data_IF_933590174645
#
_entry.id   IF_933590174645
#
_cell.length_a   1.000
_cell.length_b   1.000
_cell.length_c   1.000
_cell.angle_alpha   90.00
_cell.angle_beta   90.00
_cell.angle_gamma   90.00
#
_symmetry.space_group_name_H-M   'P 1'
#
loop_
_entity.id
_entity.type
_entity.pdbx_description
1 polymer ?
#
# COMPACT_ATOMS: atom_id res chain seq x y z
N UNK A 1 -54.86 25.65 3.01
CA UNK A 1 -54.24 26.53 4.39
C UNK A 1 -53.52 25.53 5.02
N UNK A 2 -52.82 24.74 4.63
CA UNK A 2 -52.17 23.56 5.76
C UNK A 2 -50.58 23.69 4.97
N UNK A 3 -49.86 24.31 3.66
CA UNK A 3 -48.85 24.26 3.56
C UNK A 3 -48.29 25.57 3.95
N UNK A 4 -48.95 26.59 4.41
CA UNK A 4 -48.64 28.00 4.54
C UNK A 4 -48.27 28.10 6.34
N UNK A 5 -48.84 26.69 6.93
CA UNK A 5 -48.42 26.31 8.79
C UNK A 5 -46.68 25.72 8.68
N UNK A 6 -46.69 24.31 7.34
CA UNK A 6 -45.19 24.20 7.29
C UNK A 6 -44.58 24.86 7.12
N UNK A 7 -44.39 25.86 6.28
CA UNK A 7 -43.44 26.73 5.62
C UNK A 7 -43.55 27.74 7.10
N UNK A 8 -44.34 28.24 7.65
CA UNK A 8 -43.93 29.02 8.71
C UNK A 8 -43.57 28.02 10.06
N UNK A 9 -43.49 26.80 10.12
CA UNK A 9 -42.52 25.76 11.36
C UNK A 9 -41.25 25.94 10.83
N UNK A 10 -41.18 25.63 9.52
CA UNK A 10 -39.84 25.36 9.19
C UNK A 10 -38.59 26.08 9.13
N UNK A 11 -39.29 27.69 8.99
CA UNK A 11 -38.91 29.00 8.97
C UNK A 11 -38.20 29.45 10.46
N UNK A 12 -39.15 28.90 11.19
CA UNK A 12 -39.05 28.86 12.92
C UNK A 12 -38.08 28.48 13.11
N UNK A 13 -38.15 26.78 12.72
CA UNK A 13 -37.46 26.20 13.08
C UNK A 13 -35.48 26.34 12.68
N UNK A 14 -35.26 26.85 11.37
CA UNK A 14 -34.13 27.37 10.83
C UNK A 14 -33.64 28.43 11.80
N UNK A 15 -34.60 29.53 11.85
CA UNK A 15 -34.21 30.91 12.55
C UNK A 15 -33.48 30.21 13.85
N UNK A 16 -33.99 29.23 14.48
CA UNK A 16 -33.82 29.16 15.89
C UNK A 16 -32.72 28.59 15.90
N UNK A 17 -32.60 27.53 15.03
CA UNK A 17 -30.95 26.63 15.04
C UNK A 17 -30.14 27.57 15.02
N UNK A 18 -30.60 28.97 13.91
CA UNK A 18 -29.59 29.92 13.30
C UNK A 18 -29.11 30.36 14.49
N UNK A 19 -29.62 31.46 15.09
CA UNK A 19 -29.94 31.67 16.75
C UNK A 19 -29.08 30.60 17.91
N UNK A 20 -29.03 29.32 17.61
CA UNK A 20 -28.41 28.64 18.50
C UNK A 20 -27.11 28.53 18.40
N UNK A 21 -26.38 28.22 16.51
CA UNK A 21 -25.35 28.51 16.36
C UNK A 21 -24.81 29.77 16.71
N UNK A 22 -25.27 30.94 16.60
CA UNK A 22 -24.82 32.43 16.64
C UNK A 22 -24.48 32.13 18.00
N UNK A 23 -25.18 32.07 18.87
CA UNK A 23 -25.11 32.05 20.32
C UNK A 23 -23.71 31.35 21.23
N UNK A 24 -24.22 29.60 20.41
CA UNK A 24 -23.13 29.14 21.18
C UNK A 24 -21.44 29.09 20.09
N UNK A 25 -21.47 29.47 19.11
CA UNK A 25 -20.21 30.44 18.79
C UNK A 25 -19.94 31.45 19.32
N UNK A 26 -20.27 32.74 19.66
CA UNK A 26 -20.32 33.79 20.66
C UNK A 26 -19.94 33.36 22.19
N UNK A 27 -20.31 32.38 22.62
CA UNK A 27 -20.17 31.36 23.85
C UNK A 27 -19.15 30.97 23.82
N UNK A 28 -18.72 30.19 22.90
CA UNK A 28 -17.61 29.63 22.45
C UNK A 28 -16.12 30.41 22.39
N UNK A 29 -16.35 31.66 21.47
CA UNK A 29 -15.80 32.88 21.78
C UNK A 29 -15.21 33.56 22.95
N UNK A 30 -16.52 33.88 23.60
CA UNK A 30 -16.24 34.66 24.96
C UNK A 30 -15.17 32.90 26.08
N UNK A 31 -15.52 31.80 25.95
CA UNK A 31 -15.10 30.54 26.42
C UNK A 31 -13.47 30.66 26.17
N UNK A 32 -13.29 30.78 24.94
CA UNK A 32 -11.62 30.55 24.52
C UNK A 32 -11.26 32.02 24.67
N UNK A 33 -11.60 33.65 24.91
CA UNK A 33 -11.30 34.45 25.71
C UNK A 33 -10.78 34.26 27.16
N UNK A 34 -11.79 33.42 27.90
CA UNK A 34 -11.20 32.89 29.16
C UNK A 34 -10.26 32.16 29.18
N UNK A 35 -9.96 30.98 28.17
CA UNK A 35 -8.90 30.02 28.14
C UNK A 35 -7.62 30.83 27.66
N UNK A 36 -7.80 31.98 26.66
CA UNK A 36 -6.73 32.90 26.42
C UNK A 36 -6.00 33.60 27.93
N UNK A 37 -6.34 33.70 28.93
CA UNK A 37 -5.81 33.91 30.37
C UNK A 37 -5.65 33.01 31.12
N UNK A 38 -6.11 31.60 30.93
CA UNK A 38 -5.78 30.29 31.64
C UNK A 38 -4.12 30.16 30.82
N UNK A 39 -4.56 30.29 29.62
CA UNK A 39 -3.38 29.84 28.29
C UNK A 39 -2.21 30.63 28.63
N UNK A 40 -2.40 32.10 28.52
CA UNK A 40 -1.41 32.83 28.77
C UNK A 40 -0.32 32.59 30.29
N UNK A 41 -1.02 31.11 31.07
CA UNK A 41 0.30 31.13 31.92
C UNK A 41 0.86 29.58 31.53
N UNK A 42 -0.10 29.32 30.55
CA UNK A 42 0.55 27.50 29.44
C UNK A 42 1.10 28.33 28.01
N UNK A 43 1.39 29.03 27.58
CA UNK A 43 2.29 29.60 26.32
C UNK A 43 3.25 29.89 26.78
N UNK A 44 3.85 30.04 27.81
CA UNK A 44 5.65 29.81 28.33
C UNK A 44 6.10 28.64 28.14
N UNK A 45 5.30 27.42 27.92
CA UNK A 45 5.79 26.35 27.67
C UNK A 45 5.40 26.01 26.01
N UNK A 46 4.52 26.78 25.38
CA UNK A 46 4.38 26.05 23.99
C UNK A 46 5.04 26.47 23.12
N UNK A 47 6.43 27.51 23.73
CA UNK A 47 7.60 28.12 23.15
C UNK A 47 8.40 27.00 22.57
N UNK A 48 8.48 25.69 23.15
CA UNK A 48 9.09 24.46 23.74
C UNK A 48 8.28 23.56 22.66
N UNK A 49 7.25 23.25 22.27
CA UNK A 49 6.04 22.57 21.90
C UNK A 49 6.45 22.61 20.13
N UNK A 50 6.29 24.23 19.82
CA UNK A 50 6.29 24.24 18.49
C UNK A 50 7.33 24.03 17.99
N UNK A 51 8.74 23.58 18.79
CA UNK A 51 10.11 23.33 18.03
C UNK A 51 9.56 21.28 17.97
N UNK A 52 9.12 21.11 18.73
CA UNK A 52 8.79 19.48 18.98
C UNK A 52 7.69 18.93 18.02
N UNK A 53 7.07 19.63 17.79
CA UNK A 53 5.77 19.52 16.61
C UNK A 53 6.52 19.31 14.89
N UNK A 54 7.11 20.32 14.73
CA UNK A 54 7.87 19.34 12.92
C UNK A 54 9.05 18.44 13.26
N UNK A 55 9.21 18.27 14.79
CA UNK A 55 10.40 17.25 14.43
C UNK A 55 9.59 15.41 14.65
N UNK A 56 8.26 15.74 15.32
CA UNK A 56 6.97 15.09 15.14
C UNK A 56 6.73 13.99 14.31
N UNK A 57 6.24 15.87 13.62
CA UNK A 57 5.63 15.50 12.07
C UNK A 57 6.54 14.54 10.82
N UNK A 58 8.14 15.17 11.07
CA UNK A 58 8.69 14.80 10.34
C UNK A 58 9.02 13.42 10.88
N UNK A 59 9.13 12.84 11.92
CA UNK A 59 9.38 11.37 12.19
C UNK A 59 8.14 10.32 12.04
N UNK A 60 6.96 11.17 11.99
CA UNK A 60 5.59 10.58 11.71
C UNK A 60 5.78 10.10 9.79
N UNK A 61 6.40 11.11 9.47
CA UNK A 61 6.41 11.60 7.92
C UNK A 61 7.33 9.95 7.34
N UNK A 62 8.65 9.93 8.23
CA UNK A 62 9.78 8.82 8.23
C UNK A 62 9.21 7.50 8.12
N UNK A 63 8.36 7.41 9.78
CA UNK A 63 8.07 6.21 9.67
C UNK A 63 7.25 6.00 8.89
N UNK A 64 5.95 7.29 8.30
CA UNK A 64 5.07 6.62 6.99
C UNK A 64 6.31 5.74 6.02
N UNK A 65 7.14 7.01 5.43
CA UNK A 65 8.15 5.88 4.18
C UNK A 65 8.85 5.08 4.23
N UNK A 66 8.85 4.77 5.81
CA UNK A 66 9.89 3.73 6.00
C UNK A 66 8.93 1.88 6.43
N UNK A 67 7.91 2.53 6.07
CA UNK A 67 6.45 1.20 6.50
C UNK A 67 6.44 1.18 5.10
N UNK A 68 6.21 2.39 3.80
CA UNK A 68 6.05 1.66 2.37
C UNK A 68 7.02 1.15 1.49
N UNK A 69 8.76 1.37 2.12
CA UNK A 69 9.41 0.98 2.17
C UNK A 69 9.46 -0.47 2.44
N UNK A 70 9.08 -0.55 3.61
CA UNK A 70 9.01 -2.35 3.91
C UNK A 70 8.12 -2.98 2.96
N UNK A 71 6.94 -2.20 2.94
CA UNK A 71 5.70 -3.18 2.18
C UNK A 71 6.27 -3.50 0.84
N UNK A 72 6.98 -2.36 0.16
CA UNK A 72 7.92 -2.59 -1.08
C UNK A 72 8.40 -3.86 -0.69
N UNK A 73 9.41 -3.97 0.05
CA UNK A 73 10.50 -5.18 0.29
C UNK A 73 9.50 -6.58 0.30
N UNK A 74 8.44 -6.47 1.10
CA UNK A 74 7.53 -7.73 1.78
C UNK A 74 6.39 -8.21 0.05
N UNK A 75 6.09 -6.76 -0.83
CA UNK A 75 5.26 -7.18 -1.96
C UNK A 75 6.26 -7.79 -2.79
N UNK A 76 7.78 -7.41 -3.59
CA UNK A 76 8.77 -7.56 -4.02
C UNK A 76 9.35 -9.38 -3.85
N UNK A 77 9.44 -9.86 -2.05
CA UNK A 77 9.35 -11.21 -1.85
C UNK A 77 8.61 -11.84 -2.25
N UNK A 78 6.79 -11.37 -2.00
CA UNK A 78 5.76 -12.25 -2.02
C UNK A 78 5.48 -12.14 -3.84
N UNK A 79 6.15 -11.22 -4.43
CA UNK A 79 5.62 -12.06 -5.76
C UNK A 79 7.44 -12.48 -6.13
N UNK A 80 8.29 -12.44 -5.94
CA UNK A 80 9.69 -13.37 -6.08
C UNK A 80 8.79 -14.70 -5.69
N UNK A 81 8.70 -14.89 -4.45
CA UNK A 81 8.41 -15.99 -4.04
C UNK A 81 6.98 -16.74 -4.48
N UNK A 82 6.09 -15.75 -5.18
CA UNK A 82 5.19 -17.13 -5.81
C UNK A 82 5.25 -17.00 -6.96
N UNK A 83 6.00 -15.97 -7.84
CA UNK A 83 6.40 -15.88 -9.23
C UNK A 83 7.64 -17.30 -9.13
N UNK A 84 8.21 -17.60 -8.78
CA UNK A 84 9.02 -18.53 -8.33
C UNK A 84 8.60 -19.76 -8.51
N UNK A 85 7.37 -20.39 -7.82
CA UNK A 85 6.24 -21.89 -8.19
C UNK A 85 5.86 -21.18 -9.00
N UNK A 86 5.10 -20.13 -9.48
CA UNK A 86 3.98 -19.95 -10.66
C UNK A 86 4.59 -20.34 -12.02
N UNK A 87 6.21 -20.22 -11.90
CA UNK A 87 6.71 -20.45 -13.30
C UNK A 87 7.11 -18.69 -14.19
N UNK A 88 6.38 -17.54 -13.19
CA UNK A 88 6.14 -16.29 -14.57
C UNK A 88 7.06 -15.35 -13.99
N UNK A 89 8.46 -15.73 -13.50
CA UNK A 89 9.32 -14.96 -13.49
C UNK A 89 10.60 -15.51 -14.17
N UNK A 90 11.08 -16.11 -14.99
CA UNK A 90 11.75 -16.55 -15.73
C UNK A 90 11.90 -15.42 -16.54
N UNK A 91 12.13 -13.99 -15.87
CA UNK A 91 12.82 -13.04 -16.61
C UNK A 91 14.29 -13.37 -17.52
N UNK A 92 14.61 -12.39 -18.48
CA UNK A 92 16.05 -12.86 -18.66
C UNK A 92 17.07 -13.35 -18.01
N UNK A 93 17.56 -14.57 -18.10
CA UNK A 93 18.30 -15.39 -16.93
C UNK A 93 18.00 -17.14 -16.39
N UNK A 94 16.23 -16.96 -16.97
CA UNK A 94 15.96 -18.09 -16.02
C UNK A 94 16.51 -19.66 -16.50
N UNK A 95 16.40 -21.05 -16.29
CA UNK A 95 17.06 -22.16 -16.68
C UNK A 95 16.70 -22.34 -18.09
N UNK A 96 17.12 -23.00 -18.33
CA UNK A 96 17.24 -23.04 -20.30
C UNK A 96 17.54 -21.91 -20.81
N UNK A 97 17.81 -20.75 -20.39
CA UNK A 97 18.06 -19.08 -21.18
C UNK A 97 18.87 -19.46 -22.21
N UNK A 98 18.82 -19.28 -23.28
CA UNK A 98 20.23 -19.09 -24.37
C UNK A 98 20.28 -20.72 -24.79
N UNK A 99 19.07 -21.58 -24.68
CA UNK A 99 19.23 -22.65 -24.72
C UNK A 99 20.59 -23.35 -24.20
N UNK A 100 20.88 -22.82 -23.01
CA UNK A 100 21.69 -23.79 -22.07
C UNK A 100 21.01 -24.80 -21.69
N UNK A 101 21.95 -25.93 -21.13
CA UNK A 101 21.58 -26.94 -20.60
C UNK A 101 21.24 -26.48 -19.18
N UNK A 102 20.32 -27.14 -18.93
CA UNK A 102 19.73 -27.19 -17.50
C UNK A 102 19.30 -28.64 -16.81
N UNK A 103 19.50 -28.74 -15.24
CA UNK A 103 18.92 -30.09 -14.48
C UNK A 103 18.65 -29.60 -13.08
N UNK A 104 17.45 -30.35 -12.98
CA UNK A 104 16.89 -30.80 -11.62
C UNK A 104 18.31 -31.09 -10.66
N UNK A 105 17.81 -30.25 -9.37
CA UNK A 105 18.73 -30.84 -8.58
C UNK A 105 18.60 -32.28 -8.13
N UNK A 106 19.22 -33.00 -6.72
CA UNK A 106 18.49 -34.13 -5.94
C UNK A 106 17.23 -34.37 -5.38
N UNK A 107 16.45 -33.15 -4.93
CA UNK A 107 15.48 -32.94 -4.38
C UNK A 107 14.53 -33.95 -5.22
N UNK A 108 14.19 -33.69 -6.40
CA UNK A 108 13.57 -34.90 -6.98
C UNK A 108 13.38 -36.21 -7.06
N UNK A 109 12.73 -36.55 -6.40
CA UNK A 109 12.16 -38.51 -5.81
C UNK A 109 10.93 -38.82 -6.48
N UNK A 110 10.13 -37.22 -7.19
CA UNK A 110 9.13 -37.90 -7.43
C UNK A 110 8.83 -38.45 -9.27
N UNK A 111 10.28 -38.09 -9.91
CA UNK A 111 10.72 -38.05 -10.93
C UNK A 111 10.17 -39.39 -12.00
N UNK A 112 10.31 -40.56 -11.59
CA UNK A 112 9.92 -41.90 -12.69
C UNK A 112 8.89 -41.87 -13.30
N UNK A 113 7.39 -41.39 -12.36
CA UNK A 113 6.27 -41.63 -12.62
C UNK A 113 6.20 -40.76 -14.18
N UNK A 114 6.82 -39.17 -14.65
CA UNK A 114 6.80 -38.91 -15.46
C UNK A 114 7.20 -39.11 -16.67
N UNK A 115 8.54 -39.81 -16.57
CA UNK A 115 9.52 -39.59 -17.81
C UNK A 115 9.02 -40.68 -18.84
N UNK A 116 8.11 -41.94 -18.38
CA UNK A 116 7.57 -42.81 -18.35
C UNK A 116 6.33 -42.59 -19.57
N UNK A 117 5.33 -41.47 -19.31
CA UNK A 117 4.11 -40.92 -19.71
C UNK A 117 4.62 -40.31 -20.77
N UNK A 118 5.62 -39.34 -20.83
CA UNK A 118 6.21 -38.36 -21.53
C UNK A 118 7.34 -38.71 -22.54
N UNK A 119 8.37 -39.09 -21.98
CA UNK A 119 9.07 -39.54 -23.07
C UNK A 119 10.61 -38.83 -23.10
N UNK A 120 9.89 -37.81 -22.15
CA UNK A 120 10.95 -36.56 -21.48
C UNK A 120 11.09 -35.93 -20.15
N UNK A 121 11.91 -35.12 -19.93
CA UNK A 121 11.86 -34.63 -18.47
C UNK A 121 10.59 -33.65 -18.25
N UNK A 122 9.33 -33.88 -18.43
CA UNK A 122 8.23 -32.84 -17.88
C UNK A 122 8.66 -32.06 -16.59
N UNK A 123 9.15 -32.65 -15.80
CA UNK A 123 9.46 -31.61 -14.35
C UNK A 123 10.41 -30.23 -14.89
N UNK A 124 11.69 -30.77 -15.54
CA UNK A 124 12.09 -30.03 -15.82
C UNK A 124 11.23 -29.06 -17.10
N UNK A 125 11.10 -29.61 -17.71
CA UNK A 125 10.19 -28.69 -18.77
C UNK A 125 9.08 -27.72 -18.02
N UNK A 126 8.56 -28.42 -17.43
CA UNK A 126 7.58 -27.42 -15.94
C UNK A 126 8.39 -25.99 -15.88
N UNK A 127 9.76 -26.27 -15.39
CA UNK A 127 10.43 -24.93 -14.89
C UNK A 127 11.08 -23.95 -15.47
N UNK A 128 10.94 -24.76 -17.08
CA UNK A 128 11.57 -24.00 -18.26
C UNK A 128 10.79 -22.74 -19.13
N UNK A 129 10.68 -21.83 -19.04
CA UNK A 129 10.16 -20.78 -20.00
C UNK A 129 9.41 -21.01 -20.48
N UNK A 130 8.04 -21.24 -21.32
CA UNK A 130 8.00 -21.40 -22.31
C UNK A 130 7.87 -20.35 -23.63
N UNK A 131 8.58 -19.21 -23.39
CA UNK A 131 8.47 -18.41 -24.37
C UNK A 131 10.56 -18.19 -24.29
N UNK A 132 11.38 -18.65 -23.99
CA UNK A 132 12.39 -18.79 -23.75
C UNK A 132 13.32 -18.35 -25.05
N UNK A 133 14.53 -17.64 -24.99
CA UNK A 133 15.10 -17.62 -25.90
C UNK A 133 16.15 -18.93 -26.35
N UNK A 134 16.14 -19.36 -27.93
CA UNK A 134 16.99 -20.23 -28.36
C UNK A 134 18.22 -19.51 -29.30
N UNK A 135 19.44 -20.59 -29.32
CA UNK A 135 20.43 -19.79 -30.78
C UNK A 135 20.08 -19.87 -31.26
N UNK A 136 20.61 -19.06 -32.33
CA UNK A 136 20.31 -19.05 -34.00
C UNK A 136 21.17 -20.28 -34.24
N UNK A 137 21.40 -21.42 -34.78
CA UNK A 137 22.36 -22.33 -35.61
C UNK A 137 22.09 -22.42 -36.88
N UNK A 138 21.25 -21.31 -37.78
CA UNK A 138 20.94 -21.42 -38.94
C UNK A 138 22.51 -20.94 -39.93
N UNK A 139 23.07 -21.52 -41.38
CA UNK A 139 24.16 -21.27 -41.94
C UNK A 139 24.03 -19.48 -42.02
N UNK A 140 25.42 -18.74 -41.17
CA UNK A 140 25.61 -17.49 -42.15
C UNK A 140 26.17 -17.85 -43.21
N UNK A 141 25.83 -16.44 -44.13
CA UNK A 141 26.16 -16.26 -45.73
C UNK A 141 27.40 -15.61 -45.81
#
# INVERSE_FOLDING_TARGET
MAVARKIKTLLTVNILVFVGIILFSVYCRIQDRSEEIIQMGRMSDQRLRARNGKVSNLVDRQSILQRLERLEDVVYNQLNGLAKPMGLVEGPGGLGQGGAAATLGEDSLDVEGKYEEYGYNAQLSDRISLDRNIPDYRPKK
#
